data_IF_520541034497
#
_entry.id   IF_520541034497
#
_cell.length_a   1.000
_cell.length_b   1.000
_cell.length_c   1.000
_cell.angle_alpha   90.00
_cell.angle_beta   90.00
_cell.angle_gamma   90.00
#
_symmetry.space_group_name_H-M   'P 1'
#
loop_
_entity.id
_entity.type
_entity.pdbx_description
1 polymer ?
#
# COMPACT_ATOMS: atom_id res chain seq x y z
N UNK A 1 -27.24 -20.72 -28.13
CA UNK A 1 -27.30 -20.45 -26.73
C UNK A 1 -26.61 -18.98 -26.71
N UNK A 2 -27.91 -17.80 -26.29
CA UNK A 2 -27.27 -16.57 -26.55
C UNK A 2 -26.69 -15.96 -25.31
N UNK A 3 -25.57 -15.55 -25.50
CA UNK A 3 -25.06 -14.96 -24.05
C UNK A 3 -25.36 -13.55 -24.32
N UNK A 4 -26.17 -13.58 -22.97
CA UNK A 4 -27.04 -12.40 -22.68
C UNK A 4 -25.52 -12.00 -21.57
N UNK A 5 -24.88 -10.73 -22.09
CA UNK A 5 -24.06 -9.86 -22.31
C UNK A 5 -24.78 -9.26 -20.72
N UNK A 6 -24.54 -9.96 -19.32
CA UNK A 6 -24.92 -8.97 -17.87
C UNK A 6 -24.05 -7.61 -17.86
N UNK A 7 -25.12 -6.57 -18.10
CA UNK A 7 -24.96 -5.29 -18.26
C UNK A 7 -23.95 -5.53 -16.90
N UNK A 8 -22.66 -5.35 -16.54
CA UNK A 8 -22.17 -5.16 -15.20
C UNK A 8 -21.66 -3.95 -15.08
N UNK A 9 -22.85 -2.88 -14.31
CA UNK A 9 -22.67 -1.53 -13.84
C UNK A 9 -21.22 -1.30 -12.99
N UNK A 10 -20.88 -1.95 -12.52
CA UNK A 10 -19.32 -1.49 -11.37
C UNK A 10 -18.15 -1.81 -12.75
N UNK A 11 -18.39 -2.27 -13.47
CA UNK A 11 -17.45 -2.33 -14.81
C UNK A 11 -17.47 -1.14 -15.47
N UNK A 12 -18.69 -0.44 -15.85
CA UNK A 12 -18.86 1.16 -16.09
C UNK A 12 -18.48 2.00 -15.00
N UNK A 13 -18.95 1.89 -13.87
CA UNK A 13 -18.66 2.98 -13.01
C UNK A 13 -17.27 2.90 -12.67
N UNK A 14 -16.23 1.97 -12.81
CA UNK A 14 -15.06 1.81 -12.64
C UNK A 14 -14.05 2.70 -13.75
N UNK A 15 -14.57 2.41 -14.90
CA UNK A 15 -14.37 3.05 -16.24
C UNK A 15 -13.99 5.08 -16.13
N UNK A 16 -15.96 4.84 -15.63
CA UNK A 16 -16.24 6.37 -15.77
C UNK A 16 -15.08 7.39 -14.31
N UNK A 17 -15.14 6.68 -13.32
CA UNK A 17 -14.44 6.96 -12.18
C UNK A 17 -12.60 6.91 -12.22
N UNK A 18 -12.09 5.84 -12.92
CA UNK A 18 -10.77 5.98 -13.29
C UNK A 18 -10.15 6.49 -14.75
N UNK A 19 -11.17 7.62 -15.30
CA UNK A 19 -11.05 8.68 -16.59
C UNK A 19 -10.46 9.50 -16.15
N UNK A 20 -9.58 10.32 -17.19
CA UNK A 20 -8.96 11.53 -16.75
C UNK A 20 -9.59 12.53 -16.67
N UNK A 21 -10.95 12.77 -17.45
CA UNK A 21 -12.07 13.84 -17.67
C UNK A 21 -12.50 13.54 -16.58
N UNK A 22 -13.34 12.55 -15.47
CA UNK A 22 -13.87 12.82 -14.35
C UNK A 22 -12.87 13.23 -13.54
N UNK A 23 -11.74 12.88 -13.54
CA UNK A 23 -10.79 13.31 -12.56
C UNK A 23 -10.58 14.92 -12.00
N UNK A 24 -10.09 14.86 -13.47
CA UNK A 24 -10.03 16.68 -14.05
C UNK A 24 -11.38 17.31 -13.63
N UNK A 25 -12.33 17.23 -14.21
CA UNK A 25 -13.78 17.90 -13.89
C UNK A 25 -13.94 18.23 -11.95
N UNK A 26 -13.51 17.18 -11.38
CA UNK A 26 -13.89 16.85 -9.59
C UNK A 26 -12.64 17.73 -8.76
N UNK A 27 -13.74 18.68 -8.22
CA UNK A 27 -12.63 19.45 -7.31
C UNK A 27 -11.93 18.77 -5.99
N UNK A 28 -13.16 17.50 -5.56
CA UNK A 28 -12.84 16.47 -4.41
C UNK A 28 -12.56 15.40 -4.75
N UNK A 29 -10.45 16.17 -4.57
CA UNK A 29 -9.68 14.80 -4.67
C UNK A 29 -10.09 13.66 -3.88
N UNK A 30 -10.50 13.77 -2.42
CA UNK A 30 -10.77 12.78 -1.50
C UNK A 30 -11.52 11.87 -2.14
N UNK A 31 -12.79 12.59 -2.74
CA UNK A 31 -14.13 11.59 -2.62
C UNK A 31 -13.91 11.00 -4.13
N UNK A 32 -12.90 11.37 -4.57
CA UNK A 32 -12.48 10.59 -6.35
C UNK A 32 -11.99 9.39 -5.61
N UNK A 33 -10.99 9.64 -5.42
CA UNK A 33 -10.01 8.18 -4.70
C UNK A 33 -11.10 7.11 -3.99
N UNK A 34 -11.83 7.54 -3.16
CA UNK A 34 -12.69 6.54 -2.57
C UNK A 34 -13.72 6.23 -3.34
N UNK A 35 -14.01 6.55 -4.48
CA UNK A 35 -15.22 6.06 -5.26
C UNK A 35 -14.50 4.94 -6.69
N UNK A 36 -13.05 6.18 -6.95
CA UNK A 36 -12.30 4.53 -7.75
C UNK A 36 -11.85 3.27 -6.83
N UNK A 37 -11.37 3.59 -6.12
CA UNK A 37 -10.55 2.06 -5.12
C UNK A 37 -11.84 1.39 -4.74
N UNK A 38 -13.20 1.92 -4.21
CA UNK A 38 -14.48 1.77 -4.30
C UNK A 38 -14.65 0.34 -5.60
N UNK A 39 -14.57 1.34 -6.82
CA UNK A 39 -15.29 0.55 -7.99
C UNK A 39 -14.68 -0.38 -8.19
N UNK A 40 -12.99 -0.08 -8.44
CA UNK A 40 -12.27 -1.12 -8.54
C UNK A 40 -12.43 -2.63 -7.79
N UNK A 41 -12.59 -2.14 -6.37
CA UNK A 41 -13.32 -3.41 -5.73
C UNK A 41 -14.29 -4.08 -6.04
N UNK A 42 -15.72 -3.23 -5.94
CA UNK A 42 -16.73 -3.76 -6.42
C UNK A 42 -16.99 -4.34 -7.98
N UNK A 43 -15.78 -4.23 -8.58
CA UNK A 43 -15.52 -4.69 -10.56
C UNK A 43 -14.68 -5.93 -10.16
N UNK A 44 -14.36 -6.38 -9.01
CA UNK A 44 -13.02 -7.28 -8.67
C UNK A 44 -11.90 -7.08 -9.96
N UNK A 45 -11.43 -5.81 -10.12
CA UNK A 45 -10.35 -5.16 -11.38
C UNK A 45 -9.28 -5.91 -11.26
N UNK A 46 -8.86 -6.13 -9.85
CA UNK A 46 -7.41 -7.21 -9.68
C UNK A 46 -7.20 -8.16 -9.70
N UNK A 47 -8.70 -8.53 -9.84
CA UNK A 47 -8.76 -10.14 -9.42
C UNK A 47 -8.17 -10.79 -10.29
N UNK A 48 -7.02 -11.68 -10.91
CA UNK A 48 -7.14 -12.74 -11.67
C UNK A 48 -7.47 -14.43 -11.55
N UNK A 49 -7.99 -14.59 -12.46
CA UNK A 49 -8.23 -15.60 -12.28
C UNK A 49 -6.91 -16.62 -12.97
N UNK A 50 -6.35 -17.54 -11.50
CA UNK A 50 -5.25 -18.18 -11.68
C UNK A 50 -6.03 -19.87 -11.02
N UNK A 51 -5.57 -20.71 -12.64
CA UNK A 51 -6.47 -21.72 -11.92
C UNK A 51 -5.61 -22.79 -11.06
N UNK A 52 -4.01 -22.54 -11.04
CA UNK A 52 -2.99 -23.15 -10.79
C UNK A 52 -2.98 -23.13 -8.98
N UNK A 53 -3.63 -22.88 -8.33
CA UNK A 53 -4.03 -21.97 -7.21
C UNK A 53 -5.31 -22.70 -6.50
N UNK A 54 -5.89 -22.18 -5.40
CA UNK A 54 -7.07 -22.80 -4.52
C UNK A 54 -7.90 -20.98 -4.92
N UNK A 55 -9.31 -20.99 -5.18
CA UNK A 55 -10.01 -19.97 -4.92
C UNK A 55 -9.97 -19.30 -3.40
N UNK A 56 -9.78 -19.95 -2.21
CA UNK A 56 -9.18 -19.02 -1.00
C UNK A 56 -7.84 -18.48 -1.49
N UNK A 57 -7.00 -18.95 -2.20
CA UNK A 57 -5.65 -18.26 -2.39
C UNK A 57 -5.49 -17.12 -2.93
N UNK A 58 -6.54 -17.19 -3.68
CA UNK A 58 -6.87 -15.69 -4.50
C UNK A 58 -7.30 -14.60 -3.76
N UNK A 59 -6.80 -12.94 -3.44
CA UNK A 59 -6.33 -11.96 -3.36
C UNK A 59 -7.75 -11.34 -4.30
N UNK A 60 -8.39 -10.51 -3.21
CA UNK A 60 -9.08 -9.23 -4.70
C UNK A 60 -8.27 -7.88 -4.35
N UNK A 61 -7.32 -8.05 -3.56
CA UNK A 61 -6.23 -7.01 -3.74
C UNK A 61 -5.17 -7.16 -5.23
N UNK A 62 -5.31 -8.24 -6.00
CA UNK A 62 -4.55 -8.39 -6.94
C UNK A 62 -3.60 -9.47 -6.94
N UNK A 63 -3.22 -9.88 -8.06
CA UNK A 63 -2.21 -10.94 -8.52
C UNK A 63 -0.74 -11.19 -7.33
N UNK A 64 -0.17 -9.69 -7.30
CA UNK A 64 0.98 -9.57 -6.12
C UNK A 64 0.64 -10.06 -4.93
N UNK A 65 -0.41 -9.90 -4.46
CA UNK A 65 -1.24 -10.85 -3.03
C UNK A 65 -1.69 -11.91 -2.93
N UNK A 66 -1.63 -12.75 -3.62
CA UNK A 66 -2.05 -14.14 -3.82
C UNK A 66 -1.48 -14.95 -2.98
N UNK A 67 -2.08 -16.41 -2.48
CA UNK A 67 -1.55 -17.43 -1.63
C UNK A 67 -0.79 -18.07 -2.57
N UNK A 68 0.12 -18.74 -1.52
CA UNK A 68 0.46 -20.50 -2.19
C UNK A 68 1.02 -20.05 -4.20
N UNK A 69 1.67 -18.96 -4.20
CA UNK A 69 2.69 -18.40 -5.10
C UNK A 69 4.06 -18.58 -5.21
N UNK A 70 4.78 -18.84 -5.93
CA UNK A 70 6.54 -18.59 -5.58
C UNK A 70 6.88 -17.15 -5.18
N UNK A 71 5.60 -16.14 -5.45
CA UNK A 71 6.01 -14.55 -5.35
C UNK A 71 5.46 -14.55 -3.46
N UNK A 72 4.59 -14.95 -3.46
CA UNK A 72 4.23 -15.41 -1.79
C UNK A 72 5.15 -16.04 -1.22
N UNK A 73 5.64 -17.10 -1.27
CA UNK A 73 6.65 -17.59 -0.71
C UNK A 73 8.13 -16.89 -0.16
N UNK A 74 8.25 -15.94 -1.38
CA UNK A 74 9.72 -15.23 -1.51
C UNK A 74 9.24 -13.62 -0.55
N UNK A 75 7.77 -13.16 -0.60
CA UNK A 75 7.17 -12.27 0.48
C UNK A 75 7.57 -12.95 1.43
N UNK A 76 6.84 -13.86 2.04
CA UNK A 76 7.10 -14.53 3.45
C UNK A 76 8.61 -14.52 4.33
N UNK A 77 9.30 -15.48 2.63
CA UNK A 77 11.16 -15.30 3.77
C UNK A 77 11.03 -13.90 3.80
N UNK A 78 11.16 -12.73 2.71
CA UNK A 78 11.74 -11.35 3.13
C UNK A 78 11.04 -11.56 4.45
N UNK A 79 9.34 -10.83 4.50
CA UNK A 79 8.77 -10.10 5.48
C UNK A 79 9.58 -11.08 6.94
N UNK A 80 8.83 -12.65 7.20
CA UNK A 80 9.77 -13.51 8.51
C UNK A 80 11.26 -12.71 8.42
N UNK A 81 12.22 -12.28 7.74
CA UNK A 81 13.62 -12.14 8.17
C UNK A 81 13.25 -11.07 8.74
N UNK A 82 12.86 -9.88 8.03
CA UNK A 82 12.12 -8.34 8.32
C UNK A 82 11.60 -8.41 9.93
N UNK A 83 10.93 -8.95 10.27
CA UNK A 83 10.03 -9.37 11.67
C UNK A 83 11.12 -9.80 12.31
N UNK A 84 12.01 -11.20 12.39
CA UNK A 84 12.91 -11.82 13.07
C UNK A 84 13.83 -10.76 13.66
N UNK A 85 14.25 -10.13 12.37
CA UNK A 85 15.81 -9.49 12.70
C UNK A 85 15.66 -7.98 13.35
N UNK A 86 14.38 -7.47 13.15
CA UNK A 86 14.32 -6.08 13.81
C UNK A 86 13.17 -5.89 14.99
N UNK A 87 12.98 -7.94 15.42
CA UNK A 87 11.89 -7.80 16.72
C UNK A 87 10.79 -6.99 16.27
N UNK A 88 9.80 -7.52 14.87
CA UNK A 88 8.70 -6.20 15.21
C UNK A 88 7.54 -7.42 15.80
N UNK A 89 6.79 -5.96 16.26
CA UNK A 89 5.89 -6.58 17.79
C UNK A 89 4.62 -5.69 17.18
N UNK A 90 4.99 -4.99 16.72
CA UNK A 90 4.05 -4.12 16.07
C UNK A 90 3.65 -3.54 14.51
N UNK A 91 2.47 -3.96 14.00
CA UNK A 91 2.67 -3.20 12.07
C UNK A 91 1.55 -2.73 11.88
N UNK A 92 1.43 -1.44 11.61
CA UNK A 92 0.55 -0.75 10.74
C UNK A 92 0.42 -0.96 9.06
N UNK A 93 -0.26 -1.80 8.68
CA UNK A 93 -0.27 -1.84 7.30
C UNK A 93 -1.25 -0.70 6.39
N UNK A 94 -0.98 -0.23 5.40
CA UNK A 94 -1.78 0.78 4.80
C UNK A 94 -1.13 1.34 3.50
N UNK A 95 -2.00 0.76 2.22
CA UNK A 95 -3.17 0.21 2.40
C UNK A 95 -3.12 -1.33 2.81
N UNK A 96 -4.03 -2.15 3.76
CA UNK A 96 -3.77 -3.25 4.05
C UNK A 96 -4.52 -4.43 3.07
N UNK A 97 -5.34 -3.67 2.34
CA UNK A 97 -6.16 -4.69 1.16
C UNK A 97 -7.09 -5.67 1.78
N UNK A 98 -7.01 -6.94 1.47
CA UNK A 98 -7.62 -8.06 2.22
C UNK A 98 -7.11 -8.83 2.98
N UNK A 99 -6.05 -8.38 3.20
CA UNK A 99 -4.96 -8.53 4.41
C UNK A 99 -5.11 -9.99 4.56
N UNK A 100 -5.05 -11.06 3.23
CA UNK A 100 -4.92 -12.07 2.97
C UNK A 100 -3.73 -12.68 2.83
N UNK A 101 -2.51 -12.47 2.00
CA UNK A 101 -0.88 -12.62 1.97
C UNK A 101 -0.09 -12.06 3.40
N UNK A 102 -0.81 -11.05 4.26
CA UNK A 102 0.26 -10.43 5.43
C UNK A 102 -0.11 -11.54 6.51
N UNK A 103 -1.90 -11.73 6.57
CA UNK A 103 -2.09 -12.48 7.66
C UNK A 103 -1.10 -13.89 7.58
N UNK A 104 -1.10 -14.51 6.13
CA UNK A 104 -0.66 -15.76 6.04
C UNK A 104 0.68 -15.62 6.94
N UNK A 105 1.58 -14.88 6.91
CA UNK A 105 2.88 -14.27 7.72
C UNK A 105 2.65 -14.40 9.36
N UNK A 106 1.83 -13.49 9.47
CA UNK A 106 1.81 -13.49 10.75
C UNK A 106 0.87 -13.90 12.11
N UNK A 107 -0.83 -14.43 11.30
CA UNK A 107 -1.40 -15.66 12.07
C UNK A 107 -0.70 -16.35 13.49
N UNK A 108 0.61 -16.77 12.97
CA UNK A 108 1.09 -17.61 14.14
C UNK A 108 1.78 -16.90 15.30
N UNK A 109 1.99 -15.62 14.59
CA UNK A 109 2.97 -14.59 15.74
C UNK A 109 2.56 -14.00 16.74
N UNK A 110 2.79 -13.33 18.04
CA UNK A 110 2.17 -12.68 18.93
C UNK A 110 2.68 -10.71 18.23
N UNK A 111 2.19 -10.51 17.35
CA UNK A 111 1.98 -9.26 16.49
C UNK A 111 0.90 -8.62 16.52
N UNK A 112 0.54 -6.97 17.18
CA UNK A 112 -0.15 -6.48 16.94
C UNK A 112 -0.35 -5.64 16.03
N UNK A 113 -1.36 -5.61 15.00
CA UNK A 113 -1.77 -5.57 13.81
C UNK A 113 -2.89 -4.41 13.37
N UNK A 114 -2.64 -3.18 12.98
CA UNK A 114 -4.04 -2.26 12.97
C UNK A 114 -3.35 -2.04 10.97
N UNK A 115 -4.64 -2.54 10.21
CA UNK A 115 -4.88 -2.62 8.82
C UNK A 115 -5.89 -1.55 8.45
N UNK A 116 -5.14 -0.32 7.44
CA UNK A 116 -6.38 0.54 7.32
C UNK A 116 -6.15 0.66 5.48
N UNK A 117 -7.58 0.84 5.32
CA UNK A 117 -7.54 0.98 3.76
C UNK A 117 -8.66 1.82 3.35
N UNK A 118 -9.22 2.97 2.59
CA UNK A 118 -10.01 3.54 2.12
C UNK A 118 -11.47 2.75 1.58
N UNK A 119 -11.23 1.44 1.09
CA UNK A 119 -12.52 1.05 0.95
C UNK A 119 -12.81 0.40 2.01
N UNK A 120 -14.52 1.29 2.29
CA UNK A 120 -14.97 0.41 3.71
C UNK A 120 -16.10 -0.59 3.70
N UNK A 121 -16.07 -1.39 2.35
CA UNK A 121 -17.03 -2.86 2.32
C UNK A 121 -15.64 -3.79 2.65
N UNK A 122 -14.22 -3.56 1.82
CA UNK A 122 -13.45 -4.30 2.12
C UNK A 122 -13.13 -4.39 3.89
N UNK A 123 -12.90 -3.61 4.42
CA UNK A 123 -12.58 -3.38 6.02
C UNK A 123 -13.50 -4.30 6.29
N UNK A 124 -14.98 -4.03 6.29
CA UNK A 124 -15.84 -5.00 7.14
C UNK A 124 -15.64 -6.65 6.83
N UNK A 125 -15.05 -6.42 5.69
CA UNK A 125 -15.20 -8.06 5.30
C UNK A 125 -13.71 -8.64 6.01
N UNK A 126 -12.90 -7.70 6.07
CA UNK A 126 -11.80 -7.59 7.09
C UNK A 126 -11.55 -8.02 8.56
N UNK A 127 -12.73 -7.22 9.00
CA UNK A 127 -13.21 -7.56 10.73
C UNK A 127 -13.96 -8.46 10.37
N UNK A 128 -14.69 -8.86 10.54
CA UNK A 128 -15.58 -10.33 10.20
C UNK A 128 -14.50 -11.48 9.73
N UNK A 129 -13.58 -11.34 9.51
CA UNK A 129 -12.77 -12.73 9.26
C UNK A 129 -11.61 -12.48 9.67
N UNK A 130 -10.73 -11.67 10.07
CA UNK A 130 -9.71 -11.43 10.55
C UNK A 130 -9.61 -10.89 12.08
N UNK A 131 -10.28 -9.73 12.57
CA UNK A 131 -10.42 -9.15 13.98
C UNK A 131 -10.53 -10.25 14.75
N UNK A 132 -9.26 -9.98 15.86
CA UNK A 132 -9.71 -10.21 16.97
C UNK A 132 -9.08 -9.39 17.72
N UNK A 133 -8.07 -9.39 19.24
CA UNK A 133 -7.18 -9.09 20.22
C UNK A 133 -6.08 -8.10 19.75
N UNK A 134 -5.29 -8.92 18.95
CA UNK A 134 -4.43 -8.25 18.38
C UNK A 134 -4.61 -7.54 16.65
N UNK A 135 -5.84 -8.13 15.87
CA UNK A 135 -5.78 -7.49 14.45
C UNK A 135 -7.03 -6.49 14.41
N UNK A 136 -6.78 -5.58 14.05
CA UNK A 136 -7.94 -4.72 13.58
C UNK A 136 -7.63 -3.77 13.10
N UNK A 137 -8.87 -2.87 11.97
CA UNK A 137 -8.83 -2.51 11.20
C UNK A 137 -9.81 -1.60 10.96
N UNK A 138 -9.17 0.04 10.22
CA UNK A 138 -9.89 1.12 9.93
C UNK A 138 -9.95 1.57 8.31
N UNK A 139 -11.28 2.05 8.34
CA UNK A 139 -11.59 2.76 7.28
C UNK A 139 -11.24 4.27 7.38
N UNK A 140 -9.95 4.05 6.01
CA UNK A 140 -9.29 5.65 6.32
C UNK A 140 -8.89 6.11 4.95
N UNK A 141 -8.42 7.39 4.47
CA UNK A 141 -7.67 7.63 3.42
C UNK A 141 -6.17 8.37 4.25
N UNK A 142 -5.45 6.91 3.94
CA UNK A 142 -4.07 6.94 4.14
C UNK A 142 -3.28 8.28 4.22
N UNK A 143 -3.79 8.95 2.91
CA UNK A 143 -3.33 10.36 2.85
C UNK A 143 -3.13 11.59 3.93
N UNK A 144 -4.64 11.26 4.84
CA UNK A 144 -4.41 12.08 5.77
C UNK A 144 -4.48 11.40 7.00
N UNK A 145 -4.59 10.26 6.86
CA UNK A 145 -4.59 9.00 8.29
C UNK A 145 -3.33 9.46 9.11
N UNK A 146 -3.57 9.39 10.66
CA UNK A 146 -2.52 10.14 11.84
C UNK A 146 -2.85 9.07 12.91
N UNK A 147 -1.65 8.69 13.76
CA UNK A 147 -2.33 8.25 14.83
C UNK A 147 -0.98 8.48 15.54
N UNK A 148 -1.38 8.72 17.35
CA UNK A 148 -0.11 8.75 18.14
C UNK A 148 0.63 7.21 18.41
N UNK A 149 -0.19 6.51 18.20
CA UNK A 149 0.29 5.06 18.60
C UNK A 149 1.82 5.05 17.99
N UNK A 150 2.61 4.55 18.77
CA UNK A 150 4.05 3.97 17.92
C UNK A 150 3.78 2.26 17.50
N UNK A 151 4.54 2.29 16.48
CA UNK A 151 4.54 0.89 15.75
C UNK A 151 5.85 0.58 15.43
N UNK A 152 6.47 -0.61 15.20
CA UNK A 152 7.55 -1.05 14.97
C UNK A 152 7.72 -0.80 13.53
N UNK A 153 7.00 -1.21 12.66
CA UNK A 153 6.83 -0.90 11.78
C UNK A 153 5.75 -0.58 10.81
N UNK A 154 6.23 0.24 9.56
CA UNK A 154 4.77 0.61 8.82
C UNK A 154 4.92 0.00 7.76
N UNK A 155 3.69 -0.52 6.98
CA UNK A 155 4.02 -1.01 5.64
C UNK A 155 3.37 -0.35 4.27
N UNK A 156 3.85 0.28 3.54
CA UNK A 156 3.08 0.54 2.14
C UNK A 156 3.36 -0.60 1.30
N UNK A 157 2.92 -1.26 0.91
CA UNK A 157 2.84 -2.11 -0.14
C UNK A 157 1.72 -1.83 -1.52
N UNK A 158 2.36 -1.96 -2.77
CA UNK A 158 1.67 -1.99 -3.69
C UNK A 158 0.57 -0.62 -4.08
N UNK A 159 0.40 0.60 -3.21
CA UNK A 159 -0.40 1.93 -3.21
C UNK A 159 0.17 2.90 -4.27
N UNK A 160 1.58 3.11 -4.28
CA UNK A 160 1.82 4.66 -4.83
C UNK A 160 2.27 4.12 -6.51
N UNK A 161 1.95 3.00 -6.89
CA UNK A 161 1.66 2.84 -8.10
C UNK A 161 0.43 3.12 -8.79
N UNK A 162 -0.29 3.41 -8.01
CA UNK A 162 -2.01 4.02 -7.89
C UNK A 162 -2.41 4.87 -7.46
N UNK A 163 -1.33 5.93 -7.18
CA UNK A 163 -1.86 7.13 -6.75
C UNK A 163 -0.66 8.40 -7.34
N UNK A 164 -1.27 9.61 -7.57
CA UNK A 164 -0.43 10.54 -8.13
C UNK A 164 0.32 11.07 -7.25
N UNK A 165 1.50 11.51 -8.01
CA UNK A 165 3.05 11.89 -7.18
C UNK A 165 2.91 12.87 -6.13
N UNK A 166 1.93 14.07 -6.23
CA UNK A 166 1.37 14.72 -5.06
C UNK A 166 0.85 14.25 -3.71
N UNK A 167 0.13 13.18 -4.34
CA UNK A 167 -0.37 12.41 -2.88
C UNK A 167 1.02 11.11 -2.31
N UNK A 168 1.80 10.92 -3.12
CA UNK A 168 3.14 10.21 -2.52
C UNK A 168 3.74 10.84 -1.81
N UNK A 169 4.15 12.32 -1.89
CA UNK A 169 4.57 13.15 -1.36
C UNK A 169 4.27 13.64 0.00
N UNK A 170 2.63 13.51 0.10
CA UNK A 170 1.85 13.77 0.89
C UNK A 170 2.19 13.14 2.11
N UNK A 171 2.09 11.04 1.57
CA UNK A 171 1.54 10.11 2.22
C UNK A 171 3.76 10.32 3.51
N UNK A 172 4.49 10.79 2.35
CA UNK A 172 5.86 10.83 3.21
C UNK A 172 6.06 11.99 4.00
N UNK A 173 5.30 13.13 3.56
CA UNK A 173 5.53 14.27 4.53
C UNK A 173 4.57 13.69 6.15
N UNK A 174 3.51 13.06 5.66
CA UNK A 174 2.78 12.79 6.81
C UNK A 174 3.38 11.33 7.71
N UNK A 175 4.22 10.89 7.03
CA UNK A 175 4.92 9.74 7.73
C UNK A 175 5.80 10.16 9.08
N UNK A 176 6.28 11.66 8.80
CA UNK A 176 7.38 11.98 9.23
C UNK A 176 6.77 12.40 10.81
N UNK A 177 5.33 12.73 10.71
CA UNK A 177 4.95 12.95 11.66
C UNK A 177 4.33 11.88 12.83
N UNK A 178 4.53 10.52 12.17
CA UNK A 178 4.03 9.46 12.97
C UNK A 178 5.17 8.88 14.00
N UNK A 179 5.04 8.04 14.92
CA UNK A 179 5.86 7.44 15.67
C UNK A 179 6.05 5.82 15.00
N UNK A 180 7.40 5.72 14.25
CA UNK A 180 7.59 4.17 14.57
C UNK A 180 9.08 3.68 13.99
N UNK A 181 9.63 2.64 14.26
CA UNK A 181 10.79 2.29 14.03
C UNK A 181 11.26 2.08 12.66
N UNK A 182 10.69 1.01 11.75
CA UNK A 182 11.02 1.21 10.58
C UNK A 182 9.76 0.78 9.56
N UNK A 183 10.24 1.53 8.31
CA UNK A 183 9.03 1.34 7.31
C UNK A 183 9.59 0.78 6.47
N UNK A 184 9.09 -0.22 5.43
CA UNK A 184 8.60 -0.36 4.26
C UNK A 184 7.67 -0.55 3.48
N UNK A 185 8.48 0.00 1.49
CA UNK A 185 7.98 0.71 0.89
C UNK A 185 7.79 -0.37 -0.26
N UNK A 186 7.23 -0.02 -1.43
CA UNK A 186 7.68 -0.92 -2.64
C UNK A 186 8.31 0.55 -3.88
N UNK A 187 9.65 -0.06 -4.45
CA UNK A 187 10.25 0.93 -5.26
C UNK A 187 10.33 0.14 -6.48
N UNK A 188 10.38 0.61 -7.52
CA UNK A 188 10.86 0.28 -9.00
C UNK A 188 12.16 0.89 -9.39
N UNK A 189 12.79 0.14 -9.87
CA UNK A 189 14.28 0.76 -10.88
C UNK A 189 14.18 1.80 -12.07
N UNK A 190 12.94 2.08 -12.23
CA UNK A 190 12.80 2.89 -13.67
C UNK A 190 13.27 4.53 -13.10
N UNK A 191 13.86 4.80 -14.69
CA UNK A 191 15.04 5.89 -14.15
C UNK A 191 13.98 7.66 -14.18
N UNK A 192 12.69 7.47 -14.73
CA UNK A 192 11.86 8.86 -14.95
C UNK A 192 10.72 8.14 -14.24
N UNK A 193 9.94 8.78 -12.87
CA UNK A 193 8.47 8.94 -12.68
C UNK A 193 7.71 9.90 -13.33
N UNK A 194 6.65 9.03 -14.08
CA UNK A 194 5.84 9.70 -14.47
C UNK A 194 4.22 9.95 -13.53
N UNK A 195 3.49 10.84 -13.73
CA UNK A 195 2.52 11.13 -13.12
C UNK A 195 1.35 9.61 -13.53
N UNK A 196 0.52 9.50 -12.69
CA UNK A 196 -0.79 8.69 -13.33
C UNK A 196 -2.39 8.94 -12.87
N UNK A 197 -2.77 9.29 -13.74
CA UNK A 197 -4.55 8.77 -12.75
C UNK A 197 -4.68 7.99 -11.98
N UNK A 198 -5.96 8.37 -11.06
CA UNK A 198 -5.60 7.31 -9.73
C UNK A 198 -6.81 6.45 -9.73
N UNK A 199 -5.49 4.99 -9.75
CA UNK A 199 -6.25 3.63 -10.03
C UNK A 199 -5.60 3.12 -11.42
N UNK A 200 -5.06 3.59 -12.08
CA UNK A 200 -4.32 3.18 -13.20
C UNK A 200 -2.99 2.84 -12.55
N UNK A 201 -2.09 2.28 -13.35
CA UNK A 201 -0.70 1.50 -12.46
C UNK A 201 0.37 2.17 -13.62
N UNK A 202 1.05 2.86 -12.92
CA UNK A 202 2.65 2.81 -13.23
C UNK A 202 3.85 2.34 -12.17
N UNK A 203 5.07 2.05 -12.83
CA UNK A 203 6.36 1.86 -12.18
C UNK A 203 6.68 3.08 -11.12
N UNK A 204 6.95 2.89 -9.85
CA UNK A 204 7.80 4.33 -9.39
C UNK A 204 8.94 4.23 -8.18
N UNK A 205 9.69 4.56 -8.94
CA UNK A 205 11.10 4.63 -7.81
C UNK A 205 11.13 5.82 -7.47
N UNK A 206 11.43 5.44 -6.26
CA UNK A 206 11.76 6.40 -4.73
C UNK A 206 12.91 7.41 -4.37
N UNK A 207 14.30 6.97 -5.25
CA UNK A 207 15.39 7.24 -5.55
C UNK A 207 15.40 8.05 -6.16
N UNK A 208 14.41 8.55 -7.35
CA UNK A 208 14.54 9.75 -8.32
C UNK A 208 13.39 10.70 -8.24
N UNK A 209 13.86 11.54 -8.78
CA UNK A 209 12.68 12.72 -9.10
C UNK A 209 11.01 12.40 -8.81
N UNK A 210 10.02 12.78 -8.87
CA UNK A 210 10.43 14.00 -7.57
C UNK A 210 10.46 13.79 -6.39
N UNK A 211 11.07 12.93 -5.92
CA UNK A 211 10.74 12.20 -4.46
C UNK A 211 12.17 11.87 -4.04
N UNK A 212 13.00 11.83 -4.73
CA UNK A 212 14.88 11.66 -4.24
C UNK A 212 14.72 10.82 -2.73
N UNK A 213 14.01 10.26 -2.45
CA UNK A 213 14.90 9.30 -0.98
C UNK A 213 16.20 8.57 -1.83
N UNK A 214 16.81 8.99 -0.25
CA UNK A 214 17.85 8.14 0.05
C UNK A 214 17.96 6.42 0.18
N UNK A 215 19.13 6.30 -0.18
CA UNK A 215 19.25 4.95 -0.12
C UNK A 215 18.59 4.20 1.24
N UNK A 216 17.79 3.19 0.77
CA UNK A 216 17.06 2.13 2.07
C UNK A 216 18.12 1.66 2.85
N UNK A 217 17.95 1.10 4.49
CA UNK A 217 18.85 0.81 5.22
C UNK A 217 18.73 -0.68 4.87
N UNK A 218 17.86 -1.49 3.82
CA UNK A 218 17.86 -2.79 3.33
C UNK A 218 17.20 -2.79 2.57
N UNK A 219 17.31 -3.82 1.45
CA UNK A 219 16.27 -3.99 -0.32
C UNK A 219 16.16 -5.07 -0.35
N UNK A 220 15.15 -5.89 -0.65
CA UNK A 220 14.88 -6.65 -1.04
C UNK A 220 14.32 -6.86 -2.53
N UNK A 221 14.76 -7.67 -3.32
CA UNK A 221 13.78 -8.36 -4.41
C UNK A 221 12.50 -8.35 -3.94
N UNK A 222 11.87 -8.08 -4.48
CA UNK A 222 10.23 -8.72 -5.21
C UNK A 222 10.44 -9.39 -5.94
N UNK A 223 9.08 -10.02 -6.59
CA UNK A 223 8.67 -11.21 -7.69
C UNK A 223 8.98 -10.19 -9.01
N UNK A 224 8.53 -9.18 -9.59
CA UNK A 224 9.53 -8.30 -10.71
C UNK A 224 10.68 -8.01 -10.43
N UNK A 225 11.52 -8.28 -11.62
CA UNK A 225 12.92 -7.96 -11.75
C UNK A 225 13.24 -6.64 -11.55
N UNK A 226 12.52 -5.56 -11.61
CA UNK A 226 12.82 -4.05 -11.18
C UNK A 226 12.01 -3.83 -10.41
N UNK A 227 11.39 -4.58 -9.29
CA UNK A 227 10.55 -4.19 -8.28
C UNK A 227 11.16 -4.75 -7.02
N UNK A 228 11.41 -3.59 -5.87
CA UNK A 228 12.01 -4.04 -4.56
C UNK A 228 10.58 -3.65 -3.47
N UNK A 229 11.02 -4.24 -2.21
CA UNK A 229 10.96 -3.60 -0.80
C UNK A 229 11.88 -3.19 -0.64
N UNK A 230 12.09 -1.60 -0.01
CA UNK A 230 12.60 -0.77 0.79
C UNK A 230 12.17 -0.83 1.96
N UNK A 231 13.56 -0.73 2.89
CA UNK A 231 13.25 -1.24 4.12
C UNK A 231 14.06 0.55 4.61
N UNK A 232 13.53 1.18 5.39
CA UNK A 232 13.97 2.32 6.11
C UNK A 232 14.20 2.28 7.53
N UNK A 233 14.92 3.09 8.19
CA UNK A 233 14.78 3.50 9.58
C UNK A 233 14.27 4.11 10.07
N UNK A 234 13.38 4.79 10.30
CA UNK A 234 12.65 6.35 10.81
C UNK A 234 13.77 7.07 10.74
N UNK A 235 14.46 7.22 11.87
CA UNK A 235 15.73 8.31 11.25
C UNK A 235 16.68 8.72 10.24
N UNK A 236 16.53 7.52 9.52
CA UNK A 236 17.58 8.04 8.22
C UNK A 236 16.44 8.48 7.24
N UNK A 237 14.93 7.72 7.08
CA UNK A 237 14.09 8.47 6.33
C UNK A 237 13.89 9.53 6.80
N UNK A 238 13.66 10.41 7.90
CA UNK A 238 13.64 11.92 7.97
C UNK A 238 14.27 12.69 7.80
N UNK A 239 15.95 12.53 7.71
CA UNK A 239 16.92 12.99 7.71
C UNK A 239 17.16 13.51 5.91
N UNK A 240 16.61 12.27 5.24
CA UNK A 240 16.48 12.66 3.38
C UNK A 240 15.56 13.61 3.25
N UNK A 241 14.36 13.99 4.45
CA UNK A 241 13.36 14.75 3.66
C UNK A 241 13.88 16.11 3.69
N UNK A 242 14.70 16.68 4.66
CA UNK A 242 15.29 18.37 5.00
C UNK A 242 16.04 18.50 4.16
N UNK A 243 17.26 17.44 3.76
CA UNK A 243 17.77 17.30 2.77
C UNK A 243 17.69 17.88 1.42
N UNK A 244 16.64 17.61 1.02
CA UNK A 244 15.80 17.76 -0.39
C UNK A 244 14.32 18.85 -0.49
N UNK A 245 14.04 19.26 0.27
CA UNK A 245 13.36 20.24 0.37
C UNK A 245 13.61 22.00 0.38
N UNK A 246 14.72 22.02 1.00
CA UNK A 246 15.81 23.16 1.33
C UNK A 246 15.31 24.07 2.96
N UNK A 247 14.67 23.28 3.40
CA UNK A 247 14.03 23.82 4.80
C UNK A 247 14.79 23.28 6.09
N UNK A 248 15.41 24.37 6.35
CA UNK A 248 16.23 23.95 7.70
C UNK A 248 15.80 23.59 8.96
N UNK A 249 15.76 22.17 9.27
CA UNK A 249 15.91 22.11 10.21
C UNK A 249 15.78 23.08 11.42
N UNK A 250 14.48 22.93 12.18
CA UNK A 250 13.55 23.75 13.38
C UNK A 250 15.01 23.41 14.75
N UNK A 251 16.06 24.29 14.64
CA UNK A 251 16.68 24.05 16.05
C UNK A 251 15.79 24.30 17.02
N UNK A 252 15.69 23.29 17.94
CA UNK A 252 15.03 23.53 19.02
C UNK A 252 16.38 24.34 20.40
N UNK A 253 15.31 25.46 19.94
CA UNK A 253 16.12 26.77 21.29
C UNK A 253 15.74 26.29 22.47
N UNK A 254 17.27 25.94 23.04
CA UNK A 254 16.80 25.76 24.59
C UNK A 254 15.77 26.64 25.36
#
# INVERSE_FOLDING_TARGET
MKNKNKFNINYWLRKFYTSAIYQKLNPNKNKIKKQVFTSIYKSNHWVQKDNTISKESISVSGHGSNIDTNQFFDLKKIFTKIINDKQINSVLDMPCGDFLWFYEIIKDKNIDYIGVDIVDELIEANKIKYQNKNFSFISDDIINFHTNKKFDLILIRDLFIHIQNSDIKKIIQNLNKMNFSYVALNSYNNKINHDVVVGNHRKVNLLVEPFNLEKPLEYFKDYEDDKFIFLYEKKNFIENLVAGSGIEPLTSGL
#
